data_IF_931148737659
#
_entry.id   IF_931148737659
#
_cell.length_a   1.000
_cell.length_b   1.000
_cell.length_c   1.000
_cell.angle_alpha   90.00
_cell.angle_beta   90.00
_cell.angle_gamma   90.00
#
_symmetry.space_group_name_H-M   'P 1'
#
loop_
_entity.id
_entity.type
_entity.pdbx_description
1 polymer ?
#
# COMPACT_ATOMS: atom_id res chain seq x y z
N UNK A 1 8.32 8.54 -0.22
CA UNK A 1 7.46 7.38 0.45
C UNK A 1 5.94 7.63 -0.03
N UNK A 2 5.45 9.10 0.27
CA UNK A 2 3.82 9.49 0.08
C UNK A 2 3.45 9.37 -1.18
N UNK A 3 4.04 8.98 -2.75
CA UNK A 3 3.93 9.13 -3.89
C UNK A 3 2.51 8.42 -4.23
N UNK A 4 2.99 6.90 -3.53
CA UNK A 4 2.18 5.36 -3.52
C UNK A 4 0.53 6.05 -3.57
N UNK A 5 0.54 7.24 -2.57
CA UNK A 5 -0.76 7.53 -2.09
C UNK A 5 -1.45 8.77 -3.22
N UNK A 6 -0.64 9.12 -4.10
CA UNK A 6 -1.12 9.96 -5.20
C UNK A 6 -2.14 9.36 -6.31
N UNK A 7 -2.54 7.90 -6.08
CA UNK A 7 -2.82 7.08 -6.96
C UNK A 7 -4.63 6.84 -6.39
N UNK A 8 -4.91 7.10 -5.15
CA UNK A 8 -6.00 6.98 -4.65
C UNK A 8 -7.35 7.79 -5.48
N UNK A 9 -7.20 9.14 -5.88
CA UNK A 9 -8.48 9.24 -6.50
C UNK A 9 -8.76 8.43 -7.76
N UNK A 10 -7.63 7.30 -7.86
CA UNK A 10 -8.04 6.77 -9.47
C UNK A 10 -8.95 5.52 -8.98
N UNK A 11 -8.74 4.81 -7.96
CA UNK A 11 -9.86 3.88 -7.20
C UNK A 11 -10.60 4.17 -6.76
N UNK A 12 -11.50 5.69 -6.66
CA UNK A 12 -13.12 5.44 -6.95
C UNK A 12 -13.61 5.49 -8.43
N UNK A 13 -12.67 5.21 -9.53
CA UNK A 13 -13.15 5.31 -10.50
C UNK A 13 -13.62 4.00 -11.25
N UNK A 14 -12.06 3.07 -10.69
CA UNK A 14 -12.33 1.33 -10.65
C UNK A 14 -13.27 0.20 -10.12
N UNK A 15 -13.59 0.93 -8.63
CA UNK A 15 -14.49 0.50 -8.13
C UNK A 15 -14.02 -1.30 -7.85
N UNK A 16 -12.57 -1.61 -7.29
CA UNK A 16 -12.70 -2.88 -7.23
C UNK A 16 -14.09 -3.63 -5.96
N UNK A 17 -14.35 -4.83 -6.37
CA UNK A 17 -14.72 -5.80 -4.73
C UNK A 17 -14.15 -5.40 -3.44
N UNK A 18 -15.03 -4.99 -2.35
CA UNK A 18 -14.65 -4.71 -1.19
C UNK A 18 -13.05 -5.80 -0.80
N UNK A 19 -13.69 -7.31 -0.56
CA UNK A 19 -13.03 -8.73 -0.33
C UNK A 19 -11.83 -8.62 -1.50
N UNK A 20 -11.81 -8.08 -2.64
CA UNK A 20 -10.72 -8.17 -3.41
C UNK A 20 -9.26 -7.20 -2.94
N UNK A 21 -10.31 -5.81 -2.82
CA UNK A 21 -9.40 -4.82 -2.44
C UNK A 21 -8.66 -5.23 -0.81
N UNK A 22 -9.76 -5.28 -0.06
CA UNK A 22 -9.04 -6.00 1.35
C UNK A 22 -7.67 -6.49 1.65
N UNK A 23 -7.98 -7.62 0.19
CA UNK A 23 -6.76 -8.93 0.30
C UNK A 23 -5.56 -8.02 0.03
N UNK A 24 -5.75 -7.47 -1.12
CA UNK A 24 -4.32 -6.20 -1.93
C UNK A 24 -3.66 -5.22 -1.02
N UNK A 25 -4.62 -4.86 -0.77
CA UNK A 25 -4.29 -3.73 0.10
C UNK A 25 -3.45 -4.45 1.17
N UNK A 26 -3.62 -5.46 2.01
CA UNK A 26 -3.07 -6.16 2.99
C UNK A 26 -1.82 -6.57 2.66
N UNK A 27 -1.98 -7.35 1.53
CA UNK A 27 -0.38 -8.16 0.76
C UNK A 27 0.21 -7.14 0.71
N UNK A 28 0.13 -5.97 0.00
CA UNK A 28 0.71 -4.90 -0.60
C UNK A 28 1.80 -4.13 1.00
N UNK A 29 1.62 -4.58 2.05
CA UNK A 29 2.37 -4.08 2.88
C UNK A 29 3.14 -4.66 3.11
N UNK A 30 3.29 -6.14 3.33
CA UNK A 30 4.06 -6.89 3.44
C UNK A 30 5.58 -6.27 2.77
N UNK A 31 5.83 -6.29 2.34
CA UNK A 31 7.51 -5.51 1.46
C UNK A 31 7.78 -4.42 2.07
N UNK A 32 6.76 -3.40 2.67
CA UNK A 32 7.22 -2.62 3.84
C UNK A 32 8.03 -2.93 4.90
N UNK A 33 6.71 -3.82 5.66
CA UNK A 33 6.98 -4.28 7.09
C UNK A 33 8.48 -5.19 6.67
N UNK A 34 8.80 -5.75 5.71
CA UNK A 34 10.30 -6.58 5.67
C UNK A 34 11.37 -5.83 5.60
N UNK A 35 11.05 -4.85 4.79
CA UNK A 35 12.03 -4.00 5.08
C UNK A 35 12.50 -3.07 6.12
N UNK A 36 11.15 -2.73 6.96
CA UNK A 36 11.47 -1.98 8.40
C UNK A 36 12.17 -2.95 9.21
N UNK A 37 11.81 -4.32 9.38
CA UNK A 37 12.04 -5.52 10.03
C UNK A 37 13.71 -6.23 9.72
N UNK A 38 13.75 -6.21 8.23
CA UNK A 38 15.12 -6.38 8.16
C UNK A 38 16.07 -5.01 8.21
N UNK A 39 15.40 -3.92 7.90
CA UNK A 39 16.53 -2.75 8.67
C UNK A 39 16.74 -2.78 10.27
N UNK A 40 15.27 -3.02 10.82
CA UNK A 40 15.65 -2.85 12.71
C UNK A 40 16.75 -3.91 12.55
N UNK A 41 16.60 -5.14 12.44
CA UNK A 41 17.48 -6.52 12.75
C UNK A 41 18.89 -5.82 12.59
N UNK A 42 19.42 -4.98 11.39
CA UNK A 42 20.65 -4.69 10.75
C UNK A 42 20.85 -6.08 9.86
N UNK A 43 20.15 -6.60 9.29
CA UNK A 43 19.87 -7.87 8.84
C UNK A 43 20.71 -7.31 7.06
N UNK A 44 20.30 -5.89 6.64
CA UNK A 44 20.71 -5.26 5.52
C UNK A 44 20.30 -3.89 5.82
N UNK A 45 21.15 -3.29 4.73
CA UNK A 45 21.02 -1.43 5.19
C UNK A 45 20.01 -1.40 4.04
N UNK A 46 18.92 -0.41 4.02
CA UNK A 46 18.26 -0.05 2.92
C UNK A 46 18.37 0.89 1.81
N UNK A 47 18.46 0.46 0.80
CA UNK A 47 18.69 1.68 -0.31
C UNK A 47 17.63 2.62 -0.30
N UNK A 48 18.22 3.61 -1.19
CA UNK A 48 17.06 4.52 -1.73
C UNK A 48 15.96 4.21 -2.37
N UNK A 49 16.58 3.38 -3.54
CA UNK A 49 15.78 2.33 -4.72
C UNK A 49 14.49 1.45 -3.59
N UNK A 50 15.31 0.85 -2.51
CA UNK A 50 14.00 -0.12 -1.95
C UNK A 50 13.00 0.75 -1.43
N UNK A 51 13.69 1.91 -0.50
CA UNK A 51 12.22 2.68 -0.08
C UNK A 51 11.28 3.11 -0.87
N UNK A 52 12.01 3.49 -1.95
CA UNK A 52 10.51 3.91 -3.12
C UNK A 52 10.15 2.88 -3.54
N UNK A 53 10.58 1.57 -3.78
CA UNK A 53 9.31 0.56 -4.29
C UNK A 53 8.90 0.07 -2.94
N UNK A 54 9.04 0.12 -1.82
CA UNK A 54 8.10 -0.43 -0.87
C UNK A 54 7.46 0.31 -0.78
N UNK A 55 7.64 2.21 -0.42
CA UNK A 55 6.89 2.73 -0.10
C UNK A 55 5.73 3.30 -1.09
N UNK A 56 5.96 2.91 -2.43
CA UNK A 56 5.51 3.02 -3.35
C UNK A 56 4.14 2.20 -3.17
N UNK A 57 4.55 0.57 -3.11
CA UNK A 57 3.39 -0.52 -3.22
C UNK A 57 2.47 -0.29 -1.81
N UNK A 58 3.17 -0.29 -0.72
CA UNK A 58 2.17 0.25 0.73
C UNK A 58 1.60 1.45 0.53
N UNK A 59 1.81 2.63 -0.17
CA UNK A 59 0.86 3.86 -0.95
C UNK A 59 0.13 3.53 -1.26
N UNK A 60 0.24 2.67 -2.35
CA UNK A 60 -1.14 1.91 -3.35
C UNK A 60 -2.12 0.94 -2.56
N UNK A 61 -1.67 0.25 -1.44
CA UNK A 61 -2.36 -0.59 -0.66
C UNK A 61 -3.37 0.30 0.34
N UNK A 62 -2.55 1.17 0.81
CA UNK A 62 -3.80 2.18 1.32
C UNK A 62 -4.36 3.32 0.57
N UNK A 63 -4.02 3.68 -0.55
CA UNK A 63 -5.18 4.10 -1.43
C UNK A 63 -6.30 3.43 -1.56
N UNK A 64 -6.16 1.67 -2.35
CA UNK A 64 -7.30 1.06 -2.21
C UNK A 64 -8.12 0.39 -0.91
N UNK A 65 -7.65 0.07 0.04
CA UNK A 65 -7.73 0.30 1.19
C UNK A 65 -8.92 1.24 1.33
N UNK A 66 -8.80 2.93 1.82
CA UNK A 66 -8.97 3.76 2.05
C UNK A 66 -10.51 4.24 1.18
N UNK A 67 -10.23 4.11 -0.44
CA UNK A 67 -11.39 3.97 -1.53
C UNK A 67 -12.41 3.17 -1.20
N UNK A 68 -11.61 1.53 -1.46
CA UNK A 68 -12.65 0.54 -0.63
C UNK A 68 -13.79 0.60 0.16
N UNK A 69 -13.29 1.18 1.22
CA UNK A 69 -13.55 1.12 2.82
C UNK A 69 -15.03 2.61 2.67
N UNK A 70 -14.21 3.59 2.15
CA UNK A 70 -15.87 4.54 1.64
C UNK A 70 -16.47 4.19 0.80
N UNK A 71 -16.56 3.33 -0.10
CA UNK A 71 -17.18 2.88 -1.16
C UNK A 71 -18.37 2.11 -0.21
N UNK A 72 -17.82 1.09 0.50
CA UNK A 72 -18.49 0.25 1.11
C UNK A 72 -19.43 0.85 2.16
N UNK A 73 -19.02 1.80 2.66
CA UNK A 73 -19.79 2.20 3.66
C UNK A 73 -20.80 2.89 3.26
N UNK A 74 -20.59 4.12 2.14
CA UNK A 74 -21.23 4.50 1.29
C UNK A 74 -22.43 3.69 0.58
N UNK A 75 -21.98 2.67 -0.01
CA UNK A 75 -23.21 1.70 -0.30
C UNK A 75 -24.43 0.64 0.23
#
# INVERSE_FOLDING_TARGET
MFIGFCIFPIYFLITPSFSLSLILSFFAQIPLLIDGFTQKWKWRSSTNLLRVTTGLLSGNGMGLFISSSIIWILS
#
